data_IF_324305763014
#
_entry.id   IF_324305763014
#
_cell.length_a   1.000
_cell.length_b   1.000
_cell.length_c   1.000
_cell.angle_alpha   90.00
_cell.angle_beta   90.00
_cell.angle_gamma   90.00
#
_symmetry.space_group_name_H-M   'P 1'
#
loop_
_entity.id
_entity.type
_entity.pdbx_description
1 polymer ?
2 polymer ?
3 non-polymer ?
4 non-polymer ?
5 water ?
#
# COMPACT_ATOMS: atom_id res chain seq x y z
N UNK A 13 -28.44 -9.23 -1.84
CA UNK A 13 -28.20 -10.60 -2.40
C UNK A 13 -26.87 -10.64 -3.16
N UNK A 14 -26.59 -11.78 -3.79
CA UNK A 14 -25.37 -11.98 -4.57
C UNK A 14 -25.11 -10.92 -5.64
N UNK A 15 -26.15 -10.53 -6.37
CA UNK A 15 -26.00 -9.59 -7.48
C UNK A 15 -25.43 -8.25 -7.02
N UNK A 16 -26.02 -7.69 -5.96
CA UNK A 16 -25.57 -6.43 -5.35
C UNK A 16 -24.08 -6.45 -4.95
N UNK A 17 -23.66 -7.60 -4.42
CA UNK A 17 -22.30 -7.80 -3.97
C UNK A 17 -21.29 -7.85 -5.12
N UNK A 18 -21.71 -8.50 -6.21
CA UNK A 18 -20.94 -8.49 -7.46
C UNK A 18 -20.81 -7.08 -8.01
N UNK A 19 -21.91 -6.35 -8.01
CA UNK A 19 -21.90 -4.98 -8.48
C UNK A 19 -20.94 -4.10 -7.64
N UNK A 20 -20.94 -4.31 -6.33
CA UNK A 20 -19.98 -3.66 -5.43
C UNK A 20 -18.54 -4.01 -5.84
N UNK A 21 -18.24 -5.30 -6.00
CA UNK A 21 -16.94 -5.75 -6.48
C UNK A 21 -16.49 -5.06 -7.75
N UNK A 22 -17.39 -4.89 -8.69
CA UNK A 22 -17.08 -4.34 -9.99
C UNK A 22 -16.91 -2.83 -9.92
N UNK A 23 -17.75 -2.16 -9.17
CA UNK A 23 -17.59 -0.73 -8.97
C UNK A 23 -16.23 -0.42 -8.33
N UNK A 24 -15.83 -1.25 -7.36
CA UNK A 24 -14.58 -1.06 -6.65
C UNK A 24 -13.39 -1.34 -7.57
N UNK A 25 -13.53 -2.38 -8.40
CA UNK A 25 -12.47 -2.73 -9.34
C UNK A 25 -12.27 -1.62 -10.34
N UNK A 26 -13.34 -1.10 -10.92
CA UNK A 26 -13.24 0.05 -11.84
C UNK A 26 -12.56 1.22 -11.17
N UNK A 27 -12.97 1.49 -9.93
CA UNK A 27 -12.38 2.58 -9.17
C UNK A 27 -10.89 2.40 -8.83
N UNK A 28 -10.49 1.17 -8.58
CA UNK A 28 -9.12 0.82 -8.28
C UNK A 28 -8.25 1.12 -9.52
N UNK A 29 -8.70 0.62 -10.67
CA UNK A 29 -8.06 0.84 -11.98
C UNK A 29 -7.82 2.33 -12.30
N UNK A 30 -8.80 3.17 -12.00
CA UNK A 30 -8.65 4.62 -12.11
C UNK A 30 -7.65 5.22 -11.12
N UNK A 31 -7.64 4.75 -9.88
CA UNK A 31 -6.90 5.41 -8.81
C UNK A 31 -5.41 5.07 -8.78
N UNK A 32 -5.05 3.90 -9.30
CA UNK A 32 -3.75 3.35 -9.08
C UNK A 32 -3.08 3.13 -10.41
N UNK A 33 -2.04 3.94 -10.73
CA UNK A 33 -1.43 3.90 -12.06
C UNK A 33 -0.93 2.52 -12.45
N UNK A 34 -0.13 1.89 -11.59
CA UNK A 34 0.44 0.58 -11.84
C UNK A 34 -0.30 -0.52 -11.06
N UNK A 35 -1.01 -1.38 -11.80
CA UNK A 35 -1.80 -2.48 -11.23
C UNK A 35 -0.92 -3.68 -11.05
N UNK A 36 -1.39 -4.65 -10.28
CA UNK A 36 -0.67 -5.92 -10.15
C UNK A 36 -0.55 -6.67 -11.48
N UNK A 37 -1.51 -6.47 -12.40
CA UNK A 37 -1.49 -7.11 -13.74
C UNK A 37 -0.23 -6.74 -14.54
N UNK A 38 -0.05 -5.44 -14.80
CA UNK A 38 1.16 -4.90 -15.41
C UNK A 38 2.44 -5.29 -14.65
N UNK A 39 2.47 -5.04 -13.34
CA UNK A 39 3.64 -5.35 -12.50
C UNK A 39 4.15 -6.75 -12.73
N UNK A 40 3.23 -7.71 -12.76
CA UNK A 40 3.61 -9.09 -12.95
C UNK A 40 4.09 -9.33 -14.41
N UNK A 41 3.45 -8.68 -15.38
CA UNK A 41 3.89 -8.76 -16.78
C UNK A 41 5.35 -8.31 -16.83
N UNK A 42 5.58 -7.06 -16.39
CA UNK A 42 6.92 -6.50 -16.26
C UNK A 42 7.90 -7.47 -15.60
N UNK A 43 7.52 -8.07 -14.48
CA UNK A 43 8.45 -8.89 -13.71
C UNK A 43 8.76 -10.27 -14.30
N UNK A 44 7.84 -10.84 -15.08
CA UNK A 44 8.05 -12.16 -15.68
C UNK A 44 8.62 -12.08 -17.11
N UNK A 45 8.63 -10.86 -17.65
CA UNK A 45 9.15 -10.60 -18.99
C UNK A 45 8.05 -10.41 -20.02
N UNK A 46 6.85 -10.91 -19.72
CA UNK A 46 5.81 -11.06 -20.74
C UNK A 46 5.35 -9.77 -21.42
N UNK A 47 5.54 -8.63 -20.79
CA UNK A 47 5.32 -7.35 -21.48
C UNK A 47 6.33 -7.23 -22.62
N UNK A 48 5.92 -6.55 -23.69
CA UNK A 48 6.84 -6.25 -24.78
C UNK A 48 7.64 -4.96 -24.52
N UNK A 49 7.36 -4.27 -23.41
CA UNK A 49 8.04 -3.01 -23.06
C UNK A 49 9.53 -3.19 -22.76
N UNK A 50 10.24 -2.06 -22.80
CA UNK A 50 11.65 -1.96 -22.41
C UNK A 50 11.76 -2.36 -20.93
N UNK A 51 12.58 -3.38 -20.64
CA UNK A 51 12.77 -3.85 -19.26
C UNK A 51 13.16 -2.72 -18.29
N UNK A 52 12.85 -2.88 -16.98
CA UNK A 52 13.24 -1.85 -16.03
C UNK A 52 14.75 -1.82 -15.79
N UNK A 53 15.27 -0.61 -15.61
CA UNK A 53 16.66 -0.41 -15.27
C UNK A 53 16.91 -1.00 -13.88
N UNK A 54 17.84 -1.95 -13.78
CA UNK A 54 18.15 -2.64 -12.52
C UNK A 54 19.12 -1.86 -11.68
N UNK A 55 18.78 -1.63 -10.41
CA UNK A 55 19.58 -0.87 -9.46
C UNK A 55 20.01 -1.79 -8.33
N UNK A 56 21.21 -2.34 -8.48
CA UNK A 56 21.74 -3.39 -7.64
C UNK A 56 22.85 -2.87 -6.76
N UNK A 57 23.33 -1.64 -7.01
CA UNK A 57 24.44 -1.07 -6.21
C UNK A 57 24.52 0.45 -6.34
N UNK A 58 25.52 1.01 -5.68
CA UNK A 58 25.75 2.45 -5.64
C UNK A 58 25.93 3.02 -7.04
N UNK A 59 26.72 2.35 -7.89
CA UNK A 59 26.94 2.84 -9.27
C UNK A 59 25.69 2.75 -10.12
N UNK A 60 24.97 1.63 -10.02
CA UNK A 60 23.79 1.42 -10.88
C UNK A 60 22.71 2.43 -10.49
N UNK A 61 22.58 2.68 -9.19
CA UNK A 61 21.75 3.78 -8.68
C UNK A 61 22.09 5.08 -9.38
N UNK A 62 23.38 5.40 -9.41
CA UNK A 62 23.90 6.61 -10.05
C UNK A 62 23.55 6.63 -11.53
N UNK A 63 23.85 5.57 -12.25
CA UNK A 63 23.54 5.54 -13.69
C UNK A 63 22.05 5.60 -13.98
N UNK A 64 21.26 5.09 -13.05
CA UNK A 64 19.82 5.07 -13.16
C UNK A 64 19.06 6.32 -12.74
N UNK A 65 19.75 7.40 -12.35
CA UNK A 65 19.05 8.68 -12.09
C UNK A 65 18.19 9.15 -13.29
N UNK A 66 18.66 8.95 -14.52
CA UNK A 66 17.89 9.33 -15.73
C UNK A 66 16.50 8.66 -15.85
N UNK A 67 16.37 7.43 -15.34
CA UNK A 67 15.12 6.65 -15.41
C UNK A 67 14.15 6.87 -14.23
N UNK A 68 14.58 7.56 -13.17
CA UNK A 68 13.72 7.81 -11.98
C UNK A 68 13.69 9.32 -11.62
N UNK A 69 12.92 9.71 -10.60
CA UNK A 69 12.68 11.15 -10.29
C UNK A 69 12.84 11.53 -8.79
N UNK A 70 13.92 12.24 -8.48
CA UNK A 70 14.34 12.69 -7.12
C UNK A 70 13.81 11.88 -5.91
N UNK A 81 21.18 13.98 0.91
CA UNK A 81 22.61 14.13 0.72
C UNK A 81 23.31 12.77 0.45
N UNK A 82 23.54 11.92 1.47
CA UNK A 82 24.16 10.58 1.24
C UNK A 82 23.14 9.55 0.67
N UNK A 83 23.58 8.35 0.29
CA UNK A 83 22.75 7.41 -0.50
C UNK A 83 21.52 6.84 0.25
N UNK A 84 21.77 6.10 1.33
CA UNK A 84 20.70 5.65 2.21
C UNK A 84 19.66 6.75 2.37
N UNK A 85 20.08 7.98 2.68
CA UNK A 85 19.13 9.09 2.88
C UNK A 85 18.35 9.42 1.60
N UNK A 86 19.03 9.41 0.47
CA UNK A 86 18.39 9.74 -0.81
C UNK A 86 17.31 8.71 -1.17
N UNK A 87 17.67 7.43 -1.04
CA UNK A 87 16.72 6.33 -1.28
C UNK A 87 15.50 6.48 -0.37
N UNK A 88 15.73 6.67 0.92
CA UNK A 88 14.66 6.86 1.90
C UNK A 88 13.74 8.02 1.53
N UNK A 89 14.31 9.09 1.03
CA UNK A 89 13.55 10.27 0.67
C UNK A 89 12.81 10.08 -0.65
N UNK A 90 13.34 9.20 -1.51
CA UNK A 90 12.63 8.76 -2.71
C UNK A 90 11.42 7.91 -2.35
N UNK A 91 11.63 6.90 -1.49
CA UNK A 91 10.55 6.11 -0.92
C UNK A 91 9.51 6.99 -0.28
N UNK A 92 9.95 8.15 0.20
CA UNK A 92 9.10 9.13 0.88
C UNK A 92 8.20 9.88 -0.09
N UNK A 93 8.77 10.37 -1.17
CA UNK A 93 8.01 10.98 -2.27
C UNK A 93 6.91 10.06 -2.81
N UNK A 94 7.25 8.78 -3.01
CA UNK A 94 6.32 7.81 -3.57
C UNK A 94 5.17 7.50 -2.60
N UNK A 95 5.45 7.38 -1.32
CA UNK A 95 4.40 7.16 -0.33
C UNK A 95 3.35 8.25 -0.30
N UNK A 96 3.80 9.51 -0.39
CA UNK A 96 2.88 10.64 -0.47
C UNK A 96 1.93 10.50 -1.65
N UNK A 97 2.46 10.07 -2.77
CA UNK A 97 1.61 9.84 -3.94
C UNK A 97 0.70 8.61 -3.72
N UNK A 98 1.19 7.60 -3.02
CA UNK A 98 0.38 6.43 -2.67
C UNK A 98 -0.80 6.91 -1.82
N UNK A 99 -0.50 7.69 -0.78
CA UNK A 99 -1.53 8.20 0.10
C UNK A 99 -2.59 8.96 -0.68
N UNK A 100 -2.14 9.78 -1.61
CA UNK A 100 -3.08 10.52 -2.46
C UNK A 100 -3.96 9.61 -3.30
N UNK A 101 -3.36 8.62 -3.94
CA UNK A 101 -4.10 7.65 -4.71
C UNK A 101 -5.10 6.87 -3.82
N UNK A 102 -4.63 6.45 -2.64
CA UNK A 102 -5.46 5.67 -1.72
C UNK A 102 -6.66 6.54 -1.27
N UNK A 103 -6.40 7.84 -1.03
CA UNK A 103 -7.45 8.77 -0.64
C UNK A 103 -8.50 8.90 -1.71
N UNK A 104 -8.08 8.99 -2.98
CA UNK A 104 -9.08 9.05 -4.03
C UNK A 104 -9.88 7.75 -4.09
N UNK A 105 -9.21 6.61 -3.97
CA UNK A 105 -9.88 5.31 -3.93
C UNK A 105 -10.92 5.19 -2.81
N UNK A 106 -10.56 5.65 -1.62
CA UNK A 106 -11.49 5.61 -0.46
C UNK A 106 -12.80 6.35 -0.70
N UNK A 107 -12.69 7.53 -1.29
CA UNK A 107 -13.86 8.35 -1.64
C UNK A 107 -14.83 7.66 -2.63
N UNK A 108 -14.33 6.69 -3.38
CA UNK A 108 -15.19 5.89 -4.22
C UNK A 108 -15.87 4.73 -3.51
N UNK A 109 -15.47 4.41 -2.26
CA UNK A 109 -16.09 3.28 -1.54
C UNK A 109 -17.47 3.72 -1.09
N UNK A 110 -18.54 3.11 -1.63
CA UNK A 110 -19.91 3.59 -1.30
C UNK A 110 -20.16 3.78 0.19
N UNK A 111 -20.57 4.99 0.55
CA UNK A 111 -20.87 5.35 1.93
C UNK A 111 -19.71 5.94 2.69
N UNK A 112 -18.49 5.93 2.13
CA UNK A 112 -17.36 6.42 2.87
C UNK A 112 -17.43 7.95 3.08
N UNK A 113 -17.76 8.71 2.03
CA UNK A 113 -17.80 10.20 2.08
C UNK A 113 -18.94 10.75 2.93
N UNK A 114 -20.02 9.97 3.09
CA UNK A 114 -21.10 10.29 4.02
C UNK A 114 -20.73 10.14 5.49
N UNK A 115 -19.64 9.46 5.81
CA UNK A 115 -19.17 9.39 7.18
C UNK A 115 -18.68 10.74 7.66
N UNK A 116 -18.86 10.95 8.95
CA UNK A 116 -18.18 11.99 9.71
C UNK A 116 -16.74 12.17 9.17
N UNK A 117 -16.48 13.34 8.60
CA UNK A 117 -15.17 13.74 8.11
C UNK A 117 -13.97 13.40 9.02
N UNK A 118 -14.12 13.56 10.33
CA UNK A 118 -13.04 13.21 11.28
C UNK A 118 -12.80 11.70 11.31
N UNK A 119 -13.87 10.93 11.04
CA UNK A 119 -13.76 9.47 10.95
C UNK A 119 -13.11 9.05 9.60
N UNK A 120 -13.39 9.77 8.51
CA UNK A 120 -12.71 9.57 7.23
C UNK A 120 -11.21 9.73 7.40
N UNK A 121 -10.82 10.76 8.14
CA UNK A 121 -9.43 11.08 8.41
C UNK A 121 -8.76 10.02 9.26
N UNK A 122 -9.46 9.57 10.27
CA UNK A 122 -8.94 8.51 11.16
C UNK A 122 -8.72 7.16 10.41
N UNK A 123 -9.71 6.78 9.63
CA UNK A 123 -9.65 5.58 8.77
C UNK A 123 -8.43 5.63 7.83
N UNK A 124 -8.26 6.75 7.11
CA UNK A 124 -7.08 6.90 6.26
C UNK A 124 -5.77 6.88 7.02
N UNK A 125 -5.77 7.61 8.12
CA UNK A 125 -4.56 7.80 8.91
C UNK A 125 -4.01 6.43 9.27
N UNK A 126 -4.88 5.55 9.72
CA UNK A 126 -4.43 4.23 10.22
C UNK A 126 -4.32 3.15 9.12
N UNK A 127 -5.08 3.32 8.05
CA UNK A 127 -5.15 2.34 6.97
C UNK A 127 -4.16 2.49 5.83
N UNK A 128 -3.77 3.73 5.51
CA UNK A 128 -2.96 4.00 4.32
C UNK A 128 -1.70 3.17 4.32
N UNK A 129 -1.01 3.06 5.45
CA UNK A 129 0.19 2.23 5.45
C UNK A 129 -0.08 0.76 5.24
N UNK A 130 -1.18 0.27 5.79
CA UNK A 130 -1.57 -1.13 5.59
C UNK A 130 -1.79 -1.43 4.09
N UNK A 131 -2.32 -0.47 3.37
CA UNK A 131 -2.56 -0.58 1.92
C UNK A 131 -1.29 -0.40 1.11
N UNK A 132 -0.43 0.50 1.58
CA UNK A 132 0.85 0.67 0.97
C UNK A 132 1.60 -0.65 0.96
N UNK A 133 1.63 -1.37 2.06
CA UNK A 133 2.34 -2.67 2.13
C UNK A 133 1.64 -3.73 1.31
N UNK A 134 0.31 -3.74 1.35
CA UNK A 134 -0.46 -4.69 0.57
C UNK A 134 -0.13 -4.53 -0.89
N UNK A 135 -0.14 -3.29 -1.35
CA UNK A 135 0.06 -2.98 -2.76
C UNK A 135 1.52 -2.97 -3.21
N UNK A 136 2.39 -2.74 -2.28
CA UNK A 136 3.79 -2.87 -2.55
C UNK A 136 4.12 -4.32 -2.89
N UNK A 137 3.39 -5.29 -2.33
CA UNK A 137 3.64 -6.70 -2.60
C UNK A 137 3.37 -7.09 -4.06
N UNK A 138 2.44 -6.39 -4.68
CA UNK A 138 2.16 -6.53 -6.09
C UNK A 138 3.39 -6.21 -6.97
N UNK A 139 4.21 -5.26 -6.53
CA UNK A 139 5.42 -4.82 -7.21
C UNK A 139 6.68 -5.59 -6.82
N UNK A 140 6.58 -6.60 -5.95
CA UNK A 140 7.74 -7.28 -5.37
C UNK A 140 7.83 -8.75 -5.73
N UNK A 141 9.07 -9.23 -5.90
CA UNK A 141 9.38 -10.67 -5.76
C UNK A 141 10.43 -10.85 -4.67
N UNK A 142 10.90 -12.09 -4.49
CA UNK A 142 11.94 -12.36 -3.49
C UNK A 142 13.25 -11.61 -3.75
N UNK A 143 13.49 -11.23 -5.01
CA UNK A 143 14.74 -10.53 -5.38
C UNK A 143 14.73 -9.02 -5.43
N UNK A 144 13.54 -8.41 -5.51
CA UNK A 144 13.47 -6.95 -5.52
C UNK A 144 12.10 -6.37 -5.82
N UNK A 145 12.10 -5.05 -6.02
CA UNK A 145 10.89 -4.26 -6.11
C UNK A 145 10.93 -3.34 -7.30
N UNK A 146 9.84 -3.31 -8.05
CA UNK A 146 9.69 -2.32 -9.12
C UNK A 146 9.50 -0.93 -8.55
N UNK A 147 10.08 0.06 -9.21
CA UNK A 147 9.94 1.44 -8.80
C UNK A 147 9.69 2.32 -10.03
N UNK A 148 9.38 3.57 -9.73
CA UNK A 148 9.01 4.55 -10.73
C UNK A 148 8.10 3.95 -11.77
N UNK A 149 6.98 3.45 -11.29
CA UNK A 149 5.93 2.90 -12.13
C UNK A 149 6.45 1.86 -13.11
N UNK A 150 7.23 0.92 -12.57
CA UNK A 150 7.70 -0.20 -13.34
C UNK A 150 8.96 0.00 -14.18
N UNK A 151 9.55 1.19 -14.14
CA UNK A 151 10.70 1.44 -15.01
C UNK A 151 12.09 1.39 -14.34
N UNK A 152 12.10 1.15 -13.02
CA UNK A 152 13.29 0.72 -12.30
C UNK A 152 12.99 -0.57 -11.55
N UNK A 153 14.03 -1.29 -11.19
CA UNK A 153 13.88 -2.48 -10.32
C UNK A 153 15.01 -2.44 -9.31
N UNK A 154 14.67 -2.20 -8.06
CA UNK A 154 15.67 -2.06 -7.03
C UNK A 154 15.77 -3.37 -6.27
N UNK A 155 16.96 -3.95 -6.25
CA UNK A 155 17.17 -5.28 -5.68
C UNK A 155 17.08 -5.31 -4.17
N UNK A 156 16.68 -6.46 -3.65
CA UNK A 156 16.49 -6.64 -2.24
C UNK A 156 17.79 -6.58 -1.48
N UNK A 157 18.81 -7.25 -2.03
CA UNK A 157 20.16 -7.22 -1.44
C UNK A 157 20.70 -5.78 -1.34
N UNK A 158 20.51 -5.01 -2.40
CA UNK A 158 20.95 -3.63 -2.36
C UNK A 158 20.28 -2.85 -1.22
N UNK A 159 18.95 -3.04 -1.05
CA UNK A 159 18.23 -2.37 0.05
C UNK A 159 18.68 -2.82 1.43
N UNK A 160 18.92 -4.13 1.60
CA UNK A 160 19.56 -4.71 2.80
C UNK A 160 20.96 -4.14 3.08
N UNK A 161 21.75 -4.00 2.01
CA UNK A 161 23.14 -3.55 2.11
C UNK A 161 23.27 -2.09 2.55
N UNK A 162 22.17 -1.35 2.60
CA UNK A 162 22.23 0.01 3.12
C UNK A 162 22.68 0.05 4.58
N UNK A 163 23.35 1.16 4.93
CA UNK A 163 23.85 1.35 6.29
C UNK A 163 22.66 1.60 7.22
N UNK A 164 22.76 1.09 8.44
CA UNK A 164 21.65 1.08 9.39
C UNK A 164 21.33 2.52 9.87
N UNK A 165 20.08 2.83 10.20
CA UNK A 165 18.90 1.92 10.18
C UNK A 165 18.17 1.70 8.81
N UNK A 166 18.74 2.19 7.72
CA UNK A 166 18.10 2.11 6.42
C UNK A 166 18.15 0.73 5.77
N UNK A 167 19.12 -0.11 6.16
CA UNK A 167 19.14 -1.52 5.74
C UNK A 167 17.93 -2.34 6.15
N UNK A 168 17.36 -2.02 7.32
CA UNK A 168 16.29 -2.81 7.97
C UNK A 168 14.88 -2.40 7.55
N UNK A 169 14.80 -1.30 6.80
CA UNK A 169 13.57 -0.62 6.46
C UNK A 169 12.64 -1.42 5.54
N UNK A 170 13.16 -1.88 4.40
CA UNK A 170 12.35 -2.60 3.40
C UNK A 170 12.26 -4.10 3.59
N UNK A 171 13.20 -4.68 4.31
CA UNK A 171 13.25 -6.14 4.44
C UNK A 171 11.97 -6.80 5.04
N UNK A 172 11.37 -6.23 6.12
CA UNK A 172 10.07 -6.78 6.57
C UNK A 172 8.94 -6.68 5.53
N UNK A 173 9.00 -5.68 4.66
CA UNK A 173 8.03 -5.57 3.57
C UNK A 173 8.22 -6.70 2.56
N UNK A 174 9.48 -7.08 2.29
CA UNK A 174 9.78 -8.22 1.40
C UNK A 174 9.34 -9.53 2.00
N UNK A 175 9.57 -9.70 3.29
CA UNK A 175 9.18 -10.94 3.99
C UNK A 175 7.68 -11.15 3.92
N UNK A 176 6.94 -10.07 4.15
CA UNK A 176 5.48 -10.09 4.12
C UNK A 176 5.01 -10.34 2.71
N UNK A 177 5.57 -9.59 1.77
CA UNK A 177 5.19 -9.72 0.37
C UNK A 177 5.32 -11.16 -0.14
N UNK A 178 6.38 -11.84 0.29
CA UNK A 178 6.66 -13.20 -0.19
C UNK A 178 5.52 -14.16 0.21
N UNK A 179 5.13 -14.13 1.48
CA UNK A 179 3.96 -14.87 1.98
C UNK A 179 2.65 -14.40 1.32
N UNK A 180 2.42 -13.09 1.24
CA UNK A 180 1.16 -12.56 0.66
C UNK A 180 0.93 -12.91 -0.83
N UNK A 181 2.03 -12.88 -1.55
CA UNK A 181 2.00 -13.16 -2.99
C UNK A 181 1.68 -14.63 -3.33
N UNK A 182 1.95 -15.53 -2.38
CA UNK A 182 1.55 -16.93 -2.47
C UNK A 182 0.04 -17.17 -2.60
N UNK A 183 -0.78 -16.26 -2.05
CA UNK A 183 -2.24 -16.33 -2.18
C UNK A 183 -2.73 -16.04 -3.60
N UNK A 184 -1.90 -15.43 -4.43
CA UNK A 184 -2.14 -15.32 -5.86
C UNK A 184 -3.37 -14.50 -6.16
N UNK A 185 -3.56 -13.40 -5.43
CA UNK A 185 -4.75 -12.59 -5.65
C UNK A 185 -4.53 -11.76 -6.89
N UNK A 186 -5.60 -11.36 -7.53
CA UNK A 186 -5.48 -10.38 -8.60
C UNK A 186 -6.08 -9.02 -8.23
N UNK A 187 -6.07 -8.11 -9.17
CA UNK A 187 -6.50 -6.76 -8.92
C UNK A 187 -7.95 -6.68 -8.44
N UNK A 188 -8.80 -7.52 -9.00
CA UNK A 188 -10.22 -7.51 -8.71
C UNK A 188 -10.44 -7.97 -7.26
N UNK A 189 -9.65 -8.92 -6.80
CA UNK A 189 -9.66 -9.33 -5.40
C UNK A 189 -9.14 -8.25 -4.44
N UNK A 190 -8.02 -7.65 -4.86
CA UNK A 190 -7.30 -6.68 -4.08
C UNK A 190 -8.13 -5.42 -3.91
N UNK A 191 -8.84 -5.01 -4.95
CA UNK A 191 -9.70 -3.85 -4.85
C UNK A 191 -10.65 -3.95 -3.65
N UNK A 192 -11.21 -5.14 -3.42
CA UNK A 192 -12.16 -5.31 -2.32
C UNK A 192 -11.41 -5.44 -1.00
N UNK A 193 -10.28 -6.16 -1.02
CA UNK A 193 -9.50 -6.34 0.22
C UNK A 193 -9.03 -5.01 0.79
N UNK A 194 -8.55 -4.13 -0.09
CA UNK A 194 -8.06 -2.80 0.33
C UNK A 194 -9.21 -1.97 0.97
N UNK A 195 -10.39 -2.03 0.35
CA UNK A 195 -11.59 -1.35 0.89
C UNK A 195 -11.95 -1.86 2.29
N UNK A 196 -11.88 -3.18 2.50
CA UNK A 196 -12.13 -3.81 3.84
C UNK A 196 -11.18 -3.25 4.89
N UNK A 197 -9.91 -3.12 4.51
CA UNK A 197 -8.89 -2.58 5.39
C UNK A 197 -9.23 -1.12 5.75
N UNK A 198 -9.67 -0.36 4.76
CA UNK A 198 -9.92 1.04 5.02
C UNK A 198 -11.03 1.18 6.05
N UNK A 199 -12.11 0.41 5.87
CA UNK A 199 -13.29 0.43 6.72
C UNK A 199 -13.15 -0.43 7.98
N UNK A 200 -12.09 -0.24 8.74
CA UNK A 200 -11.87 -0.96 9.98
C UNK A 200 -12.48 -0.21 11.14
N UNK A 201 -13.48 -0.82 11.77
CA UNK A 201 -14.22 -0.21 12.88
C UNK A 201 -13.46 -0.09 14.18
N UNK A 202 -12.29 -0.72 14.29
CA UNK A 202 -11.53 -0.70 15.52
C UNK A 202 -10.33 0.24 15.51
N UNK A 203 -10.31 1.25 14.64
CA UNK A 203 -9.19 2.19 14.69
C UNK A 203 -9.38 3.09 15.91
N UNK A 204 -8.28 3.45 16.61
CA UNK A 204 -8.42 4.38 17.72
C UNK A 204 -9.11 5.71 17.33
N UNK A 205 -9.94 6.24 18.22
CA UNK A 205 -10.45 7.59 18.10
C UNK A 205 -11.62 7.71 17.18
N UNK A 206 -12.23 6.60 16.77
CA UNK A 206 -13.37 6.78 15.85
C UNK A 206 -14.54 7.30 16.69
N UNK A 207 -15.33 8.19 16.12
CA UNK A 207 -16.48 8.79 16.80
C UNK A 207 -17.74 7.91 16.68
N UNK A 208 -17.98 7.37 15.49
CA UNK A 208 -19.21 6.66 15.18
C UNK A 208 -18.94 5.36 14.37
N UNK A 209 -18.62 4.31 15.13
CA UNK A 209 -18.23 2.98 14.66
C UNK A 209 -19.28 2.25 13.80
N UNK A 210 -20.54 2.30 14.18
CA UNK A 210 -21.60 1.51 13.55
C UNK A 210 -21.72 1.64 12.02
N UNK A 211 -21.79 2.89 11.48
CA UNK A 211 -21.90 3.01 10.01
C UNK A 211 -20.63 2.52 9.25
N UNK A 212 -19.48 2.56 9.91
CA UNK A 212 -18.22 2.02 9.37
C UNK A 212 -18.34 0.49 9.32
N UNK A 213 -18.76 -0.12 10.43
CA UNK A 213 -18.94 -1.57 10.46
C UNK A 213 -20.03 -2.04 9.52
N UNK A 214 -21.07 -1.24 9.33
CA UNK A 214 -22.11 -1.63 8.39
C UNK A 214 -21.52 -1.69 7.01
N UNK A 215 -20.69 -0.71 6.66
CA UNK A 215 -20.08 -0.71 5.32
C UNK A 215 -19.09 -1.89 5.18
N UNK A 216 -18.26 -2.12 6.20
CA UNK A 216 -17.29 -3.22 6.20
C UNK A 216 -17.90 -4.62 6.11
N UNK A 217 -19.03 -4.80 6.77
CA UNK A 217 -19.78 -6.05 6.68
C UNK A 217 -20.13 -6.33 5.24
N UNK A 218 -20.64 -5.34 4.53
CA UNK A 218 -20.94 -5.52 3.10
C UNK A 218 -19.72 -5.84 2.25
N UNK A 219 -18.65 -5.08 2.46
CA UNK A 219 -17.37 -5.31 1.75
C UNK A 219 -16.84 -6.72 2.02
N UNK A 220 -16.93 -7.17 3.27
CA UNK A 220 -16.42 -8.52 3.63
C UNK A 220 -17.22 -9.62 2.93
N UNK A 221 -18.53 -9.45 2.83
CA UNK A 221 -19.40 -10.37 2.05
C UNK A 221 -19.05 -10.38 0.58
N UNK A 222 -18.93 -9.18 0.02
CA UNK A 222 -18.43 -8.97 -1.34
C UNK A 222 -17.06 -9.60 -1.57
N UNK A 223 -16.13 -9.44 -0.63
CA UNK A 223 -14.83 -10.12 -0.71
C UNK A 223 -14.95 -11.68 -0.73
N UNK A 224 -15.66 -12.24 0.25
CA UNK A 224 -15.91 -13.68 0.28
C UNK A 224 -16.53 -14.22 -1.05
N UNK A 225 -17.60 -13.62 -1.54
CA UNK A 225 -18.18 -14.07 -2.83
C UNK A 225 -17.13 -14.06 -3.93
N UNK A 226 -16.47 -12.90 -4.08
CA UNK A 226 -15.36 -12.70 -5.03
C UNK A 226 -14.31 -13.79 -4.94
N UNK A 227 -13.88 -14.14 -3.74
CA UNK A 227 -12.88 -15.20 -3.61
C UNK A 227 -13.39 -16.60 -3.98
N UNK A 228 -14.68 -16.86 -3.75
CA UNK A 228 -15.32 -18.11 -4.22
C UNK A 228 -15.44 -18.14 -5.74
N UNK A 229 -15.94 -17.05 -6.34
CA UNK A 229 -16.06 -16.98 -7.80
C UNK A 229 -14.73 -17.00 -8.54
N UNK A 230 -13.85 -16.08 -8.19
CA UNK A 230 -12.58 -15.89 -8.91
C UNK A 230 -11.50 -16.96 -8.58
N UNK A 231 -11.60 -17.65 -7.44
CA UNK A 231 -10.67 -18.75 -7.09
C UNK A 231 -11.45 -19.94 -6.50
N UNK A 232 -12.34 -20.58 -7.31
CA UNK A 232 -13.20 -21.70 -6.81
C UNK A 232 -12.41 -22.97 -6.42
N UNK A 233 -11.26 -23.16 -7.06
CA UNK A 233 -10.27 -24.15 -6.63
C UNK A 233 -9.57 -23.81 -5.29
N UNK A 234 -9.43 -22.53 -4.94
CA UNK A 234 -8.78 -22.15 -3.68
C UNK A 234 -9.84 -22.12 -2.60
N UNK A 235 -9.74 -23.04 -1.65
CA UNK A 235 -10.70 -23.03 -0.53
C UNK A 235 -10.09 -22.32 0.69
N UNK A 236 -10.91 -21.54 1.38
CA UNK A 236 -10.49 -20.69 2.51
C UNK A 236 -9.37 -19.67 2.22
N UNK A 237 -9.39 -19.15 1.01
CA UNK A 237 -8.54 -18.04 0.64
C UNK A 237 -8.98 -16.78 1.44
N UNK A 238 -10.31 -16.63 1.54
CA UNK A 238 -10.97 -15.64 2.37
C UNK A 238 -10.44 -15.68 3.80
N UNK A 239 -10.41 -16.84 4.42
CA UNK A 239 -9.90 -16.94 5.81
C UNK A 239 -8.41 -16.71 5.94
N UNK A 240 -7.64 -17.11 4.92
CA UNK A 240 -6.18 -16.89 4.93
C UNK A 240 -5.88 -15.41 4.84
N UNK A 241 -6.62 -14.79 3.92
CA UNK A 241 -6.56 -13.35 3.71
C UNK A 241 -6.89 -12.51 4.97
N UNK A 242 -7.89 -12.90 5.76
CA UNK A 242 -8.21 -12.14 6.99
C UNK A 242 -7.12 -12.25 8.04
N UNK A 243 -6.47 -13.39 8.08
CA UNK A 243 -5.37 -13.60 9.02
C UNK A 243 -4.22 -12.64 8.69
N UNK A 244 -3.99 -12.41 7.40
CA UNK A 244 -2.97 -11.44 6.94
C UNK A 244 -3.27 -9.95 7.31
N UNK A 245 -4.53 -9.57 7.53
CA UNK A 245 -4.84 -8.22 7.99
C UNK A 245 -4.21 -7.91 9.32
N UNK A 246 -3.99 -8.92 10.14
CA UNK A 246 -3.26 -8.79 11.40
C UNK A 246 -1.74 -8.70 11.23
N UNK A 247 -1.17 -9.52 10.34
CA UNK A 247 0.24 -9.38 9.95
C UNK A 247 0.55 -7.96 9.49
N UNK A 248 -0.38 -7.38 8.76
CA UNK A 248 -0.21 -6.03 8.26
C UNK A 248 -0.09 -5.01 9.36
N UNK A 249 -0.91 -5.11 10.41
CA UNK A 249 -0.80 -4.17 11.53
C UNK A 249 0.54 -4.21 12.23
N UNK A 250 1.15 -5.39 12.27
CA UNK A 250 2.44 -5.60 12.90
C UNK A 250 3.48 -4.82 12.12
N UNK A 251 3.61 -5.17 10.85
CA UNK A 251 4.57 -4.51 9.99
C UNK A 251 4.34 -2.99 10.04
N UNK A 252 3.10 -2.55 10.22
CA UNK A 252 2.86 -1.10 10.33
C UNK A 252 3.40 -0.57 11.64
N UNK A 253 3.17 -1.28 12.74
CA UNK A 253 3.68 -0.88 14.05
C UNK A 253 5.21 -0.90 14.07
N UNK A 254 5.78 -2.01 13.61
CA UNK A 254 7.24 -2.18 13.48
C UNK A 254 7.82 -1.05 12.64
N UNK A 255 7.11 -0.70 11.58
CA UNK A 255 7.54 0.36 10.67
C UNK A 255 7.44 1.76 11.30
N UNK A 256 6.40 2.02 12.06
CA UNK A 256 6.28 3.31 12.78
C UNK A 256 7.44 3.50 13.76
N UNK A 257 7.84 2.42 14.44
CA UNK A 257 8.93 2.48 15.42
C UNK A 257 10.30 2.72 14.76
N UNK A 258 10.58 2.05 13.64
CA UNK A 258 11.84 2.30 12.91
C UNK A 258 11.91 3.74 12.40
N UNK A 259 10.78 4.29 12.01
CA UNK A 259 10.67 5.67 11.59
C UNK A 259 10.81 6.63 12.75
N UNK A 260 10.25 6.25 13.90
CA UNK A 260 10.52 6.93 15.16
C UNK A 260 12.04 7.03 15.41
N UNK A 261 12.74 5.90 15.28
CA UNK A 261 14.22 5.85 15.42
C UNK A 261 14.93 6.78 14.42
N UNK A 262 14.52 6.71 13.16
CA UNK A 262 15.09 7.53 12.09
C UNK A 262 14.82 9.02 12.31
N UNK A 263 13.61 9.39 12.72
CA UNK A 263 13.31 10.79 13.07
C UNK A 263 14.33 11.34 14.08
N UNK A 264 14.68 10.51 15.08
CA UNK A 264 15.58 10.89 16.19
C UNK A 264 17.07 10.86 15.80
N UNK A 265 17.53 9.71 15.31
CA UNK A 265 18.97 9.48 15.08
C UNK A 265 19.54 10.20 13.87
N UNK A 266 18.70 10.75 13.01
CA UNK A 266 19.13 11.44 11.79
C UNK A 266 18.61 12.88 11.82
N UNK A 267 19.37 13.79 11.21
CA UNK A 267 19.06 15.23 11.22
C UNK A 267 19.01 15.88 9.82
N UNK A 268 19.83 15.42 8.87
CA UNK A 268 19.92 16.02 7.52
C UNK A 268 18.76 15.61 6.60
N UNK A 269 17.54 15.52 7.14
CA UNK A 269 16.38 15.04 6.36
C UNK A 269 15.07 15.30 7.08
N UNK A 270 14.15 15.92 6.37
CA UNK A 270 12.86 16.29 6.94
C UNK A 270 11.84 15.31 6.36
N UNK A 271 10.96 14.82 7.23
CA UNK A 271 9.77 14.06 6.81
C UNK A 271 8.75 14.98 6.12
N UNK A 272 8.14 14.48 5.06
CA UNK A 272 7.17 15.22 4.31
C UNK A 272 6.01 15.50 5.24
N UNK A 273 5.43 16.71 5.13
CA UNK A 273 4.34 17.15 5.98
C UNK A 273 3.14 16.21 6.06
N UNK A 274 2.64 15.75 4.90
CA UNK A 274 1.58 14.71 4.84
C UNK A 274 1.87 13.48 5.68
N UNK A 275 3.12 13.01 5.68
CA UNK A 275 3.49 11.85 6.44
C UNK A 275 3.60 12.18 7.93
N UNK A 276 4.06 13.38 8.26
CA UNK A 276 3.94 13.89 9.64
C UNK A 276 2.49 13.83 10.18
N UNK A 277 1.53 14.39 9.44
CA UNK A 277 0.10 14.31 9.80
C UNK A 277 -0.29 12.86 10.15
N UNK A 278 0.11 11.92 9.30
CA UNK A 278 -0.22 10.51 9.45
C UNK A 278 0.45 9.87 10.67
N UNK A 279 1.74 10.07 10.85
CA UNK A 279 2.48 9.38 11.93
C UNK A 279 2.31 9.88 13.35
N UNK A 280 2.09 11.18 13.56
CA UNK A 280 2.08 11.70 14.93
C UNK A 280 0.79 11.26 15.63
N UNK A 281 0.94 10.71 16.84
CA UNK A 281 -0.14 10.02 17.56
C UNK A 281 -0.65 8.84 16.74
N UNK A 282 0.28 7.95 16.43
CA UNK A 282 0.00 6.68 15.79
C UNK A 282 0.97 5.67 16.42
N UNK A 283 0.43 4.69 17.13
CA UNK A 283 1.21 3.61 17.78
C UNK A 283 2.50 4.05 18.51
N UNK B 2 -5.89 20.53 12.69
CA UNK B 2 -4.96 19.39 12.46
C UNK B 2 -5.45 18.47 11.32
N UNK B 3 -4.50 17.81 10.66
CA UNK B 3 -4.71 16.96 9.47
C UNK B 3 -5.22 17.78 8.31
N UNK B 4 -4.59 18.94 8.13
CA UNK B 4 -5.04 19.95 7.16
C UNK B 4 -4.94 19.42 5.73
N UNK B 5 -3.82 18.77 5.42
CA UNK B 5 -3.64 18.18 4.08
C UNK B 5 -4.59 17.02 3.84
N UNK B 6 -4.62 16.08 4.78
CA UNK B 6 -5.58 14.97 4.72
C UNK B 6 -6.98 15.48 4.50
N UNK B 7 -7.38 16.48 5.30
CA UNK B 7 -8.68 17.19 5.11
C UNK B 7 -8.84 17.76 3.73
N UNK B 8 -7.75 18.35 3.22
CA UNK B 8 -7.79 18.98 1.90
C UNK B 8 -7.99 17.94 0.81
N UNK B 9 -7.17 16.89 0.85
CA UNK B 9 -7.34 15.74 -0.06
C UNK B 9 -8.72 15.10 -0.01
N UNK B 10 -9.28 14.99 1.18
CA UNK B 10 -10.68 14.53 1.32
C UNK B 10 -11.71 15.47 0.71
N UNK B 11 -11.65 16.76 1.05
CA UNK B 11 -12.69 17.72 0.63
C UNK B 11 -12.67 18.04 -0.86
N UNK B 12 -11.50 17.90 -1.50
CA UNK B 12 -11.38 17.83 -2.97
C UNK B 12 -12.39 16.82 -3.56
X LIG C 1 -0.71 2.67 -4.36
X LIG C 1 -1.53 3.45 -3.84
X LIG C 1 -0.30 2.66 -5.56
X LIG C 1 -0.10 1.68 -3.41
X LIG C 1 1.37 2.08 -3.36
X LIG C 1 2.25 0.83 -3.48
X LIG C 1 3.48 1.14 -2.69
X LIG C 1 4.45 1.98 -3.54
X LIG C 1 5.15 3.01 -2.63
X LIG C 1 5.86 2.26 -1.55
X LIG C 1 6.78 3.19 -0.80
X LIG C 1 7.45 2.21 0.12
X LIG C 1 8.36 2.92 1.09
X LIG C 1 8.54 2.02 2.32
X LIG C 1 7.26 1.73 3.07
X LIG C 1 6.30 2.94 3.19
X LIG D 1 9.07 7.38 4.75
X LIG D 1 10.25 7.73 4.02
X LIG D 1 8.22 6.55 3.80
X LIG D 1 8.86 5.30 3.61
X LIG D 1 6.78 6.38 4.32
X LIG D 1 6.77 5.43 5.38
#
# INVERSE_FOLDING_TARGET
AEISSDIDQLNPESADLRALAKHLYDSYIKSFPLTKAKARAILTGKTTDKSPFVIYDMNSLMMGEDKIKFKHITPLQEQSKEVAIRIFQGCQFRSVEAVQEITEYAKSIPGFVNLDLNDQVTLLKYGVHEIIYTMLASLMNKDGVLISEGQGFMTREFLKSLRKPFGDFMEPKFEFAVKFNALELDDSDLAIFIAVIILSGDRPGLLNVKPIEDIQDNLLQALELQLKLNHPESSQLFAKLLQKMTDLRQIVTEHVQLLQVIKKTETDMSLHPLLQEIYKDLY
ERHKILHRLLQEGSPS
MYR C1 O1 O2 C2 C3 C4 C5 C6 C7 C8 C9 C10 C11 C12 C13 C14
GOL C1 O1 C2 O2 C3 O3
#
